data_IF_520208543112
#
_entry.id   IF_520208543112
#
_cell.length_a   1.000
_cell.length_b   1.000
_cell.length_c   1.000
_cell.angle_alpha   90.00
_cell.angle_beta   90.00
_cell.angle_gamma   90.00
#
_symmetry.space_group_name_H-M   'P 1'
#
loop_
_entity.id
_entity.type
_entity.pdbx_description
1 polymer ?
#
# COMPACT_ATOMS: atom_id res chain seq x y z
N UNK A 1 15.62 -51.48 53.82
CA UNK A 1 15.84 -49.80 53.89
C UNK A 1 15.94 -49.64 52.30
N UNK A 2 15.67 -49.22 52.24
CA UNK A 2 14.99 -48.39 50.75
C UNK A 2 16.00 -47.34 49.94
N UNK A 3 16.93 -46.83 49.15
CA UNK A 3 17.54 -45.95 49.11
C UNK A 3 17.21 -45.52 47.45
N UNK A 4 16.23 -44.48 47.43
CA UNK A 4 15.78 -43.74 46.57
C UNK A 4 16.71 -43.22 45.07
N UNK A 5 16.26 -43.59 43.90
CA UNK A 5 17.55 -42.34 42.77
C UNK A 5 16.40 -41.22 42.83
N UNK A 6 17.56 -39.96 42.91
CA UNK A 6 17.47 -39.01 43.17
C UNK A 6 16.96 -38.70 41.08
N UNK A 7 15.72 -38.42 40.88
CA UNK A 7 15.53 -37.99 39.49
C UNK A 7 15.78 -36.51 39.21
N UNK A 8 16.78 -35.79 38.30
CA UNK A 8 17.00 -34.87 38.12
C UNK A 8 15.91 -34.42 37.02
N UNK A 9 15.09 -33.46 37.02
CA UNK A 9 14.09 -33.13 35.87
C UNK A 9 14.45 -32.02 35.18
N UNK A 10 15.03 -32.04 34.19
CA UNK A 10 15.89 -30.52 33.29
C UNK A 10 14.34 -30.06 32.68
N UNK A 11 13.77 -29.50 33.05
CA UNK A 11 12.84 -28.08 32.63
C UNK A 11 13.74 -27.56 31.56
N UNK A 12 13.14 -27.89 30.91
CA UNK A 12 13.78 -26.90 29.46
C UNK A 12 12.80 -26.10 29.15
N UNK A 13 13.31 -24.62 29.77
CA UNK A 13 12.03 -23.42 29.30
C UNK A 13 12.03 -23.28 27.53
N UNK A 14 11.26 -24.18 26.91
CA UNK A 14 11.32 -24.06 25.48
C UNK A 14 10.52 -22.41 25.41
N UNK A 15 10.73 -21.46 25.56
CA UNK A 15 10.32 -20.10 25.04
C UNK A 15 10.68 -20.04 23.47
N UNK A 16 9.70 -21.00 23.14
CA UNK A 16 9.35 -21.53 21.03
C UNK A 16 8.67 -19.72 21.04
N UNK A 17 9.40 -19.23 20.27
CA UNK A 17 8.93 -17.83 19.46
C UNK A 17 7.95 -18.02 19.33
N UNK A 18 6.95 -16.95 19.63
CA UNK A 18 5.44 -17.17 19.26
C UNK A 18 5.39 -17.52 17.64
N UNK A 19 4.97 -18.90 17.18
CA UNK A 19 4.63 -18.57 15.71
C UNK A 19 4.39 -17.78 15.02
N UNK A 20 4.65 -17.05 14.51
CA UNK A 20 4.29 -15.98 13.02
C UNK A 20 2.95 -16.38 12.63
N UNK A 21 1.90 -16.02 12.84
CA UNK A 21 0.59 -16.93 12.52
C UNK A 21 0.58 -17.35 10.78
N UNK A 22 0.14 -18.49 10.58
CA UNK A 22 0.30 -19.07 9.31
C UNK A 22 -0.19 -18.01 8.29
N UNK A 23 0.22 -18.23 7.31
CA UNK A 23 -0.14 -16.87 5.69
C UNK A 23 -0.54 -17.58 5.05
N UNK A 24 -1.91 -18.27 5.14
CA UNK A 24 -2.42 -19.44 4.60
C UNK A 24 -3.97 -18.60 3.67
N UNK A 25 -4.27 -17.14 3.84
CA UNK A 25 -5.81 -16.79 3.70
C UNK A 25 -4.92 -15.23 2.94
N UNK A 26 -5.63 -14.97 2.52
CA UNK A 26 -5.53 -13.26 2.17
C UNK A 26 -6.20 -12.37 3.44
N UNK A 27 -6.40 -12.99 4.46
CA UNK A 27 -7.22 -12.42 5.45
C UNK A 27 -5.81 -12.12 6.39
N UNK A 28 -5.04 -13.16 6.55
CA UNK A 28 -4.00 -13.26 7.30
C UNK A 28 -2.95 -12.24 6.83
N UNK A 29 -2.71 -12.49 5.50
CA UNK A 29 -2.10 -11.37 5.03
C UNK A 29 -2.50 -9.93 5.41
N UNK A 30 -3.70 -9.49 5.42
CA UNK A 30 -4.02 -8.07 5.31
C UNK A 30 -4.01 -7.67 6.71
N UNK A 31 -4.26 -8.64 8.05
CA UNK A 31 -3.68 -8.32 9.32
C UNK A 31 -2.65 -8.25 9.58
N UNK A 32 -1.77 -8.26 8.79
CA UNK A 32 -0.23 -8.15 8.88
C UNK A 32 0.30 -6.31 8.41
N UNK A 33 -0.87 -5.66 8.09
CA UNK A 33 -0.42 -4.58 7.58
C UNK A 33 0.45 -3.27 8.83
N UNK A 34 -0.23 -3.45 9.57
CA UNK A 34 0.34 -2.70 10.67
C UNK A 34 2.01 -3.57 11.37
N UNK A 35 1.68 -4.75 11.10
CA UNK A 35 3.20 -5.60 11.45
C UNK A 35 4.27 -5.02 9.75
N UNK A 36 3.75 -4.71 9.12
CA UNK A 36 4.75 -4.52 7.41
C UNK A 36 5.16 -2.95 7.68
N UNK A 37 3.86 -2.32 7.45
CA UNK A 37 3.87 -0.55 7.34
C UNK A 37 4.07 -0.15 8.56
N UNK A 38 5.32 0.17 9.31
CA UNK A 38 5.46 0.66 10.88
C UNK A 38 5.42 1.89 10.75
N UNK A 39 4.99 2.33 9.82
CA UNK A 39 4.30 4.01 9.95
C UNK A 39 3.36 4.21 9.41
N UNK A 40 2.18 3.13 9.05
CA UNK A 40 1.01 2.98 8.22
C UNK A 40 1.05 3.43 7.20
N UNK A 41 2.44 4.33 6.59
CA UNK A 41 2.05 4.59 5.02
C UNK A 41 2.52 3.69 4.28
N UNK A 42 1.97 3.28 3.28
CA UNK A 42 2.12 1.89 2.16
C UNK A 42 2.48 2.69 0.51
N UNK A 43 2.70 3.77 0.71
CA UNK A 43 3.20 4.75 -0.39
C UNK A 43 4.77 4.33 -0.85
N UNK A 44 4.39 3.86 -2.48
CA UNK A 44 5.70 3.16 -2.98
C UNK A 44 5.83 1.45 -1.97
N UNK A 45 5.36 0.80 -1.37
CA UNK A 45 6.05 0.40 -0.21
C UNK A 45 5.50 -1.15 -0.89
N UNK A 46 5.04 -1.54 -1.63
CA UNK A 46 4.61 -2.78 -2.07
C UNK A 46 5.80 -3.60 -2.25
N UNK A 47 7.36 -3.39 -1.74
CA UNK A 47 8.68 -4.33 -1.45
C UNK A 47 8.05 -4.65 -0.15
N UNK A 48 8.00 -4.35 0.43
CA UNK A 48 7.15 -4.96 1.93
C UNK A 48 6.40 -5.91 2.04
N UNK A 49 5.30 -5.79 1.25
CA UNK A 49 4.62 -6.98 1.08
C UNK A 49 5.23 -8.15 0.64
N UNK A 50 5.46 -8.13 -0.68
CA UNK A 50 6.45 -9.21 -1.36
C UNK A 50 7.44 -9.65 -0.62
N UNK A 51 8.17 -8.96 0.23
CA UNK A 51 9.47 -9.39 1.01
C UNK A 51 8.80 -10.04 2.21
N UNK A 52 7.50 -9.51 2.89
CA UNK A 52 6.58 -10.23 4.06
C UNK A 52 6.29 -11.20 3.59
N UNK A 53 5.82 -11.69 2.23
CA UNK A 53 5.35 -13.23 1.35
C UNK A 53 6.74 -14.21 1.20
N UNK A 54 7.57 -13.48 0.46
CA UNK A 54 8.37 -14.15 0.44
C UNK A 54 9.29 -15.11 1.46
N UNK A 55 9.41 -14.59 2.20
CA UNK A 55 10.18 -14.85 4.00
C UNK A 55 9.40 -16.05 4.04
N UNK A 56 8.25 -16.44 3.76
CA UNK A 56 7.67 -17.32 4.57
C UNK A 56 6.79 -18.25 3.01
N UNK A 57 7.77 -18.34 2.18
CA UNK A 57 7.45 -19.25 0.71
C UNK A 57 7.45 -20.66 0.87
N UNK A 58 8.83 -20.81 1.72
CA UNK A 58 9.45 -22.48 2.35
C UNK A 58 8.04 -23.14 2.75
N UNK A 59 7.11 -22.50 3.61
CA UNK A 59 6.43 -23.36 4.35
C UNK A 59 5.08 -23.34 3.59
N UNK A 60 5.21 -23.03 2.40
CA UNK A 60 3.76 -22.35 1.49
C UNK A 60 3.74 -23.71 0.45
N UNK A 61 2.94 -24.45 -0.09
CA UNK A 61 2.65 -24.78 -1.37
C UNK A 61 2.41 -23.71 -2.53
N UNK A 62 3.36 -24.14 -3.78
CA UNK A 62 3.57 -22.71 -4.83
C UNK A 62 2.06 -21.90 -5.46
N UNK A 63 1.07 -22.98 -5.01
CA UNK A 63 -0.01 -22.40 -5.54
C UNK A 63 -0.81 -21.29 -4.05
N UNK A 64 -0.70 -21.63 -3.15
CA UNK A 64 -0.88 -21.16 -2.16
C UNK A 64 0.25 -19.45 -1.80
N UNK A 65 1.25 -19.53 -2.21
CA UNK A 65 2.39 -18.56 -2.49
C UNK A 65 1.41 -18.00 -3.39
N UNK A 66 1.48 -18.12 -4.50
CA UNK A 66 0.61 -16.90 -5.88
C UNK A 66 -0.69 -16.59 -5.33
N UNK A 67 -1.96 -17.50 -4.94
CA UNK A 67 -3.06 -17.00 -4.30
C UNK A 67 -2.17 -15.70 -3.38
N UNK A 68 -1.70 -15.91 -2.05
CA UNK A 68 -1.34 -14.80 -1.33
C UNK A 68 -0.88 -13.09 -1.81
N UNK A 69 -0.42 -13.48 -2.99
CA UNK A 69 0.23 -12.32 -3.70
C UNK A 69 -0.59 -12.05 -4.79
N UNK A 70 -2.13 -12.30 -4.44
CA UNK A 70 -3.05 -11.70 -5.48
C UNK A 70 -3.90 -10.68 -4.81
N UNK A 71 -3.28 -10.79 -3.06
CA UNK A 71 -3.96 -9.72 -2.50
C UNK A 71 -3.84 -8.23 -2.36
N UNK A 72 -3.06 -7.74 -2.99
CA UNK A 72 -2.68 -6.06 -2.68
C UNK A 72 -1.78 -5.48 -3.95
N UNK A 73 -1.96 -3.99 -4.41
CA UNK A 73 -2.09 -3.78 -5.45
C UNK A 73 -0.30 -3.29 -5.85
N UNK A 74 0.54 -3.71 -6.38
CA UNK A 74 1.84 -3.65 -6.47
C UNK A 74 2.30 -2.05 -6.80
N UNK A 75 1.24 -1.60 -7.42
CA UNK A 75 1.97 0.05 -7.28
C UNK A 75 1.31 1.00 -6.03
N UNK A 76 0.00 0.93 -5.72
CA UNK A 76 -0.44 1.50 -4.75
C UNK A 76 -0.25 1.44 -3.00
N UNK A 77 0.06 -0.28 -2.87
CA UNK A 77 0.17 -1.29 -1.91
C UNK A 77 -0.98 -1.47 -0.92
N UNK A 78 -1.88 -1.23 -1.21
CA UNK A 78 -3.35 -0.74 -0.92
C UNK A 78 -3.91 -2.49 -1.23
N UNK A 79 -4.55 -2.91 0.21
CA UNK A 79 -5.15 -4.67 0.27
C UNK A 79 -6.46 -4.17 -0.88
N UNK A 80 -6.32 -5.84 -1.65
CA UNK A 80 -7.29 -6.08 -2.69
C UNK A 80 -8.18 -7.43 -2.20
N UNK A 81 -9.44 -7.88 -2.67
CA UNK A 81 -9.80 -9.12 -2.92
C UNK A 81 -9.22 -9.67 -4.32
N UNK A 82 -9.38 -10.71 -3.81
CA UNK A 82 -9.09 -11.95 -5.39
C UNK A 82 -10.43 -12.11 -5.85
N UNK A 83 -10.79 -11.29 -6.54
CA UNK A 83 -12.21 -10.97 -7.42
C UNK A 83 -11.10 -10.46 -9.13
N UNK A 84 -12.33 -10.65 -10.05
CA UNK A 84 -12.04 -10.77 -11.71
C UNK A 84 -11.81 -9.57 -11.73
N UNK A 85 -12.29 -8.04 -10.84
CA UNK A 85 -12.13 -6.59 -11.56
C UNK A 85 -11.38 -6.04 -10.79
N UNK A 86 -9.89 -6.72 -10.35
CA UNK A 86 -8.69 -6.79 -9.80
C UNK A 86 -8.00 -6.62 -10.74
N UNK A 87 -7.93 -7.90 -11.88
CA UNK A 87 -7.51 -8.09 -12.56
C UNK A 87 -7.16 -7.02 -14.44
N UNK A 88 -5.76 -6.70 -14.32
CA UNK A 88 -5.77 -6.19 -15.31
C UNK A 88 -4.37 -7.30 -16.41
N UNK A 89 -4.75 -7.27 -17.73
CA UNK A 89 -3.73 -7.83 -18.54
C UNK A 89 -3.28 -7.02 -19.56
N UNK A 90 -1.53 -6.73 -19.26
CA UNK A 90 -0.80 -6.00 -19.64
C UNK A 90 0.20 -6.42 -20.40
N UNK A 91 0.89 -6.16 -20.87
CA UNK A 91 2.48 -6.28 -21.75
C UNK A 91 3.32 -5.33 -21.22
N UNK A 92 4.38 -6.07 -20.78
CA UNK A 92 5.42 -5.21 -19.67
C UNK A 92 6.91 -5.66 -20.17
N UNK A 93 7.84 -4.84 -20.16
CA UNK A 93 9.16 -5.45 -20.48
C UNK A 93 9.72 -6.05 -20.06
N UNK A 94 10.58 -7.30 -20.38
CA UNK A 94 11.50 -8.17 -19.16
C UNK A 94 12.98 -7.42 -19.14
N UNK A 95 13.20 -7.70 -17.88
CA UNK A 95 14.71 -7.30 -17.68
C UNK A 95 15.53 -8.02 -18.63
N UNK A 96 16.23 -7.71 -19.13
CA UNK A 96 17.18 -8.84 -20.21
C UNK A 96 16.84 -8.89 -21.59
N UNK A 97 15.59 -8.53 -21.95
CA UNK A 97 15.00 -7.81 -23.25
C UNK A 97 13.70 -8.95 -23.28
N UNK A 98 13.24 -8.61 -24.54
CA UNK A 98 11.35 -8.76 -24.62
C UNK A 98 10.35 -8.16 -24.31
N UNK A 99 9.69 -9.40 -24.25
CA UNK A 99 8.19 -8.32 -23.61
C UNK A 99 7.41 -9.63 -22.83
N UNK A 100 6.60 -9.48 -21.65
CA UNK A 100 5.73 -10.55 -21.83
C UNK A 100 4.20 -10.00 -21.39
N UNK A 101 3.27 -10.65 -21.76
CA UNK A 101 1.64 -10.56 -21.38
C UNK A 101 1.84 -11.47 -20.24
N UNK A 102 0.71 -10.92 -19.67
CA UNK A 102 0.35 -11.41 -18.15
C UNK A 102 -0.43 -10.68 -17.59
N UNK A 103 -1.15 -11.07 -16.06
CA UNK A 103 -2.06 -10.04 -15.47
C UNK A 103 -1.64 -9.68 -14.07
N UNK A 104 -2.01 -8.27 -13.45
CA UNK A 104 -1.50 -7.54 -12.59
C UNK A 104 -3.04 -7.54 -11.85
N UNK A 105 -2.36 -7.28 -10.12
CA UNK A 105 -3.55 -7.29 -9.29
C UNK A 105 -3.46 -6.08 -8.76
N UNK A 106 -4.56 -5.20 -9.49
CA UNK A 106 -4.71 -3.81 -9.26
C UNK A 106 -5.80 -3.05 -8.51
N UNK A 107 -5.75 -2.21 -7.79
CA UNK A 107 -6.77 -1.41 -6.95
C UNK A 107 -7.84 -0.85 -7.70
N UNK A 108 -7.53 -0.13 -8.69
CA UNK A 108 -8.00 0.72 -9.65
C UNK A 108 -7.46 0.80 -10.70
N UNK A 109 -8.07 1.46 -11.59
CA UNK A 109 -7.35 1.78 -13.36
C UNK A 109 -6.48 2.44 -13.32
N UNK A 110 -5.99 3.37 -12.92
CA UNK A 110 -5.12 4.54 -12.62
C UNK A 110 -3.46 3.84 -12.26
N UNK A 111 -3.61 2.90 -11.81
CA UNK A 111 -2.31 1.67 -11.73
C UNK A 111 -1.93 1.07 -12.68
N UNK A 112 -2.54 0.97 -13.66
CA UNK A 112 -2.06 -0.01 -14.92
C UNK A 112 -1.54 1.00 -15.91
N UNK A 113 -1.71 2.28 -15.74
CA UNK A 113 -1.08 3.20 -16.52
C UNK A 113 0.24 3.80 -15.45
N UNK A 114 0.07 3.93 -13.95
CA UNK A 114 1.22 3.80 -13.30
C UNK A 114 2.06 3.21 -13.39
N UNK A 115 2.11 1.97 -13.64
CA UNK A 115 3.12 1.06 -13.75
C UNK A 115 3.57 1.11 -15.25
N UNK A 116 3.08 1.37 -16.46
CA UNK A 116 3.89 0.83 -17.64
C UNK A 116 4.96 1.94 -17.88
N UNK A 117 5.74 2.91 -17.18
CA UNK A 117 6.44 3.44 -17.52
C UNK A 117 8.26 3.00 -16.62
N UNK A 118 8.08 2.82 -15.64
CA UNK A 118 8.81 2.67 -14.65
C UNK A 118 8.75 0.67 -13.99
N UNK A 119 7.84 0.39 -13.99
CA UNK A 119 7.88 -1.39 -13.96
C UNK A 119 8.03 -2.56 -14.67
N UNK A 120 9.23 -3.15 -14.74
CA UNK A 120 9.73 -4.36 -15.25
C UNK A 120 9.15 -5.82 -14.66
N UNK A 121 9.51 -6.90 -15.73
CA UNK A 121 9.22 -8.19 -15.27
C UNK A 121 10.31 -9.16 -15.47
N UNK A 122 10.82 -9.49 -14.24
CA UNK A 122 11.76 -10.25 -13.83
C UNK A 122 11.67 -11.64 -13.37
N UNK A 123 12.60 -12.36 -13.40
CA UNK A 123 12.54 -13.61 -12.39
C UNK A 123 13.08 -13.51 -10.97
N UNK A 124 12.35 -14.74 -10.16
CA UNK A 124 12.72 -15.13 -8.83
C UNK A 124 12.57 -16.40 -8.49
N UNK A 125 13.23 -17.32 -8.49
CA UNK A 125 13.25 -18.97 -8.25
C UNK A 125 13.28 -18.77 -6.17
N UNK A 126 12.22 -19.31 -5.90
CA UNK A 126 11.88 -19.40 -4.01
C UNK A 126 11.56 -20.68 -3.71
N UNK A 127 12.38 -20.92 -3.01
CA UNK A 127 11.46 -22.51 -1.96
C UNK A 127 10.02 -22.19 -2.02
N UNK A 128 9.80 -23.11 -1.87
CA UNK A 128 8.07 -23.96 -1.63
C UNK A 128 8.46 -24.98 -0.79
N UNK A 129 7.36 -25.71 -0.13
CA UNK A 129 6.79 -27.01 0.51
C UNK A 129 6.85 -27.78 -0.18
N UNK A 130 6.40 -27.59 -1.21
CA UNK A 130 6.62 -28.80 -2.55
C UNK A 130 7.53 -28.51 -3.68
N UNK A 131 8.95 -27.69 -3.85
CA UNK A 131 9.88 -27.94 -4.12
C UNK A 131 10.05 -25.96 -4.69
N UNK A 132 11.77 -26.29 -4.99
CA UNK A 132 11.96 -24.66 -6.18
C UNK A 132 10.31 -24.45 -6.69
N UNK A 133 10.16 -23.11 -6.86
CA UNK A 133 9.18 -22.59 -8.11
C UNK A 133 9.93 -21.62 -8.65
N UNK A 134 9.67 -20.86 -9.52
CA UNK A 134 10.24 -19.72 -10.59
C UNK A 134 8.38 -19.15 -10.56
N UNK A 135 8.96 -17.69 -10.24
CA UNK A 135 7.97 -16.60 -10.02
C UNK A 135 8.80 -15.64 -11.67
N UNK A 136 7.32 -15.06 -12.26
CA UNK A 136 7.86 -13.94 -13.18
C UNK A 136 7.59 -12.57 -11.70
N UNK A 137 7.86 -11.78 -11.37
CA UNK A 137 7.95 -11.08 -10.33
C UNK A 137 8.21 -9.13 -11.15
N UNK A 138 7.21 -8.85 -10.55
CA UNK A 138 6.96 -7.30 -10.88
C UNK A 138 8.41 -6.34 -10.31
N UNK A 139 9.12 -5.93 -11.01
CA UNK A 139 10.51 -5.11 -10.06
C UNK A 139 10.27 -3.79 -10.92
N UNK A 140 10.86 -2.85 -9.58
CA UNK A 140 11.35 -1.23 -10.57
C UNK A 140 12.85 -0.94 -10.40
N UNK A 141 13.49 -0.34 -10.47
CA UNK A 141 15.04 0.73 -10.32
C UNK A 141 15.14 0.69 -8.87
N UNK A 142 15.94 0.64 -8.30
CA UNK A 142 16.55 0.61 -7.05
C UNK A 142 16.61 2.07 -6.42
N UNK A 143 15.67 2.73 -5.27
CA UNK A 143 15.62 3.90 -5.69
C UNK A 143 17.00 4.63 -4.84
N UNK A 144 17.59 3.05 -4.01
CA UNK A 144 18.83 3.69 -2.82
C UNK A 144 19.87 3.37 -3.74
N UNK A 145 19.82 3.74 -5.36
CA UNK A 145 21.37 3.95 -5.91
C UNK A 145 21.43 5.75 -5.98
N UNK A 146 20.21 6.36 -5.83
CA UNK A 146 20.45 7.66 -5.77
C UNK A 146 19.63 7.86 -4.85
N UNK A 147 19.38 7.52 -3.02
CA UNK A 147 18.88 8.39 -2.40
C UNK A 147 18.50 9.65 -1.59
N UNK A 148 19.77 10.74 -2.27
CA UNK A 148 19.68 12.27 -2.15
C UNK A 148 18.42 12.25 -2.67
N UNK A 149 17.66 11.81 -3.83
CA UNK A 149 16.46 12.20 -4.79
C UNK A 149 15.35 12.35 -3.88
N UNK A 150 15.52 11.01 -2.63
CA UNK A 150 14.35 11.21 -1.51
C UNK A 150 14.10 12.36 -0.58
N UNK A 151 14.66 12.93 -0.72
CA UNK A 151 15.09 14.32 -0.18
C UNK A 151 14.19 15.57 -0.66
N UNK A 152 14.11 15.86 -1.98
CA UNK A 152 14.07 16.57 -2.88
C UNK A 152 12.43 16.76 -3.08
N UNK A 153 12.10 17.91 -2.96
CA UNK A 153 10.91 18.63 -2.86
C UNK A 153 10.02 18.30 -4.20
N UNK A 154 8.52 18.32 -4.12
CA UNK A 154 7.47 17.74 -5.31
C UNK A 154 6.52 18.77 -4.79
N UNK A 155 5.66 19.51 -5.20
CA UNK A 155 4.27 19.27 -5.28
C UNK A 155 2.87 18.41 -5.21
N UNK A 156 2.93 18.40 -3.88
CA UNK A 156 1.45 17.60 -3.63
C UNK A 156 0.26 18.14 -4.51
N UNK A 157 -0.29 16.90 -5.34
CA UNK A 157 -1.01 17.50 -6.33
C UNK A 157 -2.67 17.79 -5.45
N UNK A 158 -2.97 17.35 -4.33
CA UNK A 158 -4.08 17.48 -3.25
C UNK A 158 -4.38 18.79 -2.90
N UNK A 159 -2.28 19.28 -1.59
CA UNK A 159 -2.53 20.53 -1.22
C UNK A 159 -1.94 21.84 -1.93
N UNK A 160 -1.48 21.22 -2.76
CA UNK A 160 -0.59 22.35 -3.44
C UNK A 160 0.49 22.40 -2.56
N UNK A 161 1.02 21.76 -1.41
CA UNK A 161 2.26 22.15 -0.98
C UNK A 161 3.68 21.28 -1.28
N UNK A 162 4.69 22.07 -1.09
CA UNK A 162 5.84 21.34 -0.96
C UNK A 162 5.89 20.16 -0.10
N UNK A 163 6.30 19.13 -0.54
CA UNK A 163 6.85 17.81 0.54
C UNK A 163 7.67 16.77 0.11
N UNK A 164 8.45 15.98 0.43
CA UNK A 164 9.55 15.08 0.12
C UNK A 164 9.08 13.66 -0.26
N UNK A 165 9.62 13.03 -0.82
CA UNK A 165 9.43 11.58 -0.85
C UNK A 165 9.72 10.50 0.39
N UNK A 166 10.51 11.46 1.30
CA UNK A 166 11.15 11.40 2.48
C UNK A 166 9.94 11.03 3.25
N UNK A 167 8.98 11.69 3.40
CA UNK A 167 7.76 11.86 4.34
C UNK A 167 6.47 10.96 3.60
N UNK A 168 6.11 11.70 2.45
CA UNK A 168 4.88 11.27 1.49
C UNK A 168 5.23 9.32 1.22
N UNK A 169 6.55 8.55 1.24
CA UNK A 169 6.65 7.43 1.36
C UNK A 169 7.83 7.05 2.25
N UNK A 170 7.43 7.03 3.78
CA UNK A 170 8.14 7.05 5.11
C UNK A 170 8.55 5.50 5.04
N UNK A 171 8.15 4.79 4.85
CA UNK A 171 8.96 3.04 4.26
C UNK A 171 9.64 3.05 3.04
N UNK A 172 9.61 4.06 2.45
CA UNK A 172 11.10 4.00 1.17
C UNK A 172 12.42 4.16 1.89
N UNK A 173 12.87 3.30 2.49
CA UNK A 173 14.31 3.82 3.39
C UNK A 173 15.74 2.84 2.67
N UNK A 174 16.81 3.79 2.62
CA UNK A 174 17.87 2.90 2.31
C UNK A 174 18.69 2.74 3.62
N UNK A 175 19.01 1.18 3.24
CA UNK A 175 20.07 1.07 4.36
C UNK A 175 21.21 -0.05 3.75
N UNK A 176 22.66 0.56 3.76
CA UNK A 176 24.04 0.10 3.22
C UNK A 176 23.00 0.25 1.76
N UNK A 177 23.13 1.37 1.25
CA UNK A 177 23.06 1.51 -0.28
C UNK A 177 21.72 0.74 -1.28
N UNK A 178 20.63 0.01 -0.37
CA UNK A 178 19.99 -0.74 -0.39
C UNK A 178 18.21 -0.31 -0.59
N UNK A 179 17.25 -0.97 -0.73
CA UNK A 179 15.94 -0.50 -0.16
C UNK A 179 15.70 -1.23 0.72
N UNK A 180 15.49 -0.80 2.21
CA UNK A 180 15.20 -1.42 3.24
C UNK A 180 14.07 -2.44 3.09
N UNK A 181 14.59 -3.33 3.40
CA UNK A 181 13.22 -4.50 3.56
C UNK A 181 12.78 -4.95 2.30
N UNK A 182 13.56 -4.87 1.22
CA UNK A 182 13.55 -5.53 0.16
C UNK A 182 13.83 -6.76 -0.48
N UNK A 183 13.37 -7.89 -0.56
CA UNK A 183 14.09 -8.93 -1.62
C UNK A 183 14.06 -8.49 -3.21
N UNK A 184 15.17 -9.13 -3.56
CA UNK A 184 15.39 -8.73 -4.79
C UNK A 184 15.44 -9.90 -5.61
N UNK A 185 15.19 -9.34 -7.08
CA UNK A 185 14.84 -10.16 -8.10
C UNK A 185 16.65 -11.28 -9.01
N UNK A 186 16.33 -11.93 -9.51
CA UNK A 186 17.34 -12.95 -9.77
C UNK A 186 18.64 -11.89 -11.01
N UNK A 187 18.11 -10.28 -11.28
CA UNK A 187 18.97 -9.80 -11.94
C UNK A 187 19.35 -8.54 -10.92
N UNK A 188 18.78 -8.87 -9.57
CA UNK A 188 18.89 -7.69 -8.62
C UNK A 188 18.13 -6.52 -8.22
N UNK A 189 16.88 -6.70 -8.47
CA UNK A 189 15.81 -5.25 -8.48
C UNK A 189 15.00 -5.33 -7.50
N UNK A 190 14.54 -4.86 -6.39
CA UNK A 190 13.46 -4.87 -5.99
C UNK A 190 12.22 -5.02 -5.93
N UNK A 191 11.63 -6.51 -5.02
CA UNK A 191 10.34 -7.07 -5.90
C UNK A 191 9.22 -6.12 -5.32
N UNK A 192 8.36 -5.88 -6.30
CA UNK A 192 6.90 -5.10 -5.54
C UNK A 192 5.83 -6.01 -5.61
N UNK A 193 6.22 -7.49 -6.71
CA UNK A 193 4.52 -8.16 -6.30
C UNK A 193 5.27 -9.40 -7.65
N UNK A 194 4.27 -10.09 -7.82
CA UNK A 194 3.88 -10.92 -9.10
C UNK A 194 3.54 -11.09 -10.07
N UNK A 195 3.82 -10.92 -11.24
CA UNK A 195 3.06 -10.78 -12.53
C UNK A 195 2.57 -12.40 -13.09
N UNK A 196 1.46 -12.66 -13.51
CA UNK A 196 0.97 -13.82 -13.31
C UNK A 196 0.73 -14.14 -15.11
N UNK A 197 1.17 -15.39 -15.40
CA UNK A 197 1.33 -15.79 -16.40
C UNK A 197 0.52 -17.10 -17.27
N UNK A 198 0.12 -17.58 -16.46
CA UNK A 198 -0.47 -18.96 -16.18
C UNK A 198 -1.86 -18.76 -17.21
N UNK A 199 -2.01 -19.56 -18.20
CA UNK A 199 -3.13 -19.29 -19.33
C UNK A 199 -4.44 -19.29 -18.12
N UNK A 200 -4.72 -19.79 -17.18
CA UNK A 200 -5.80 -19.55 -16.28
C UNK A 200 -6.34 -18.03 -16.15
N UNK A 201 -5.26 -17.87 -15.28
CA UNK A 201 -5.33 -15.68 -15.16
C UNK A 201 -5.31 -15.19 -16.36
N UNK A 202 -5.04 -15.33 -17.34
CA UNK A 202 -5.17 -14.78 -18.67
C UNK A 202 -6.58 -14.76 -19.08
N UNK A 203 -6.73 -16.27 -19.35
CA UNK A 203 -8.26 -16.33 -19.49
C UNK A 203 -9.29 -15.60 -18.53
N UNK A 204 -9.02 -15.83 -17.02
CA UNK A 204 -10.31 -15.25 -16.55
C UNK A 204 -10.03 -13.32 -16.56
N UNK A 205 -8.70 -12.82 -16.43
CA UNK A 205 -8.58 -11.69 -16.83
C UNK A 205 -9.36 -11.14 -18.33
N UNK A 206 -9.07 -11.67 -19.57
CA UNK A 206 -9.70 -10.95 -20.58
C UNK A 206 -11.43 -11.89 -20.56
N UNK A 207 -12.19 -12.64 -19.53
CA UNK A 207 -13.54 -13.16 -19.46
C UNK A 207 -14.21 -11.55 -18.80
N UNK A 208 -13.13 -11.16 -17.70
CA UNK A 208 -13.50 -10.15 -16.86
C UNK A 208 -13.08 -8.58 -17.28
N UNK A 209 -12.86 -8.39 -18.18
CA UNK A 209 -11.96 -6.79 -18.98
C UNK A 209 -13.04 -5.91 -18.98
N UNK A 210 -12.72 -5.42 -17.72
CA UNK A 210 -13.09 -3.76 -17.48
C UNK A 210 -12.57 -2.80 -18.66
N UNK A 211 -11.78 -3.11 -19.46
CA UNK A 211 -11.18 -1.98 -20.39
C UNK A 211 -12.53 -1.42 -21.07
N UNK A 212 -12.15 0.14 -21.24
CA UNK A 212 -13.16 0.59 -21.78
C UNK A 212 -13.41 0.30 -23.50
N UNK A 213 -12.54 -0.54 -23.77
CA UNK A 213 -12.47 -0.58 -25.35
C UNK A 213 -12.30 -2.29 -25.22
N UNK A 214 -13.04 -2.70 -26.06
CA UNK A 214 -13.05 -4.56 -26.49
C UNK A 214 -11.08 -4.68 -26.60
N UNK A 215 -11.10 -5.72 -26.68
CA UNK A 215 -9.73 -6.42 -27.06
C UNK A 215 -9.25 -6.27 -28.24
N UNK A 216 -9.79 -6.94 -29.79
CA UNK A 216 -9.71 -6.18 -30.79
C UNK A 216 -9.42 -5.10 -31.23
N UNK A 217 -9.88 -3.79 -30.60
CA UNK A 217 -9.26 -2.69 -30.72
C UNK A 217 -7.93 -2.73 -30.11
N UNK A 218 -7.81 -2.80 -29.15
CA UNK A 218 -6.43 -2.72 -28.21
C UNK A 218 -5.08 -3.65 -28.88
N UNK A 219 -5.76 -4.47 -30.21
CA UNK A 219 -4.22 -5.31 -30.22
C UNK A 219 -2.43 -4.57 -30.32
N UNK A 220 -2.77 -3.09 -30.89
CA UNK A 220 -1.56 -2.69 -30.31
C UNK A 220 -0.95 -2.30 -29.28
N UNK A 221 -2.31 -1.75 -28.10
CA UNK A 221 -2.17 -1.25 -26.69
C UNK A 221 -1.50 -2.09 -25.65
N UNK A 222 0.00 -1.93 -25.36
CA UNK A 222 0.34 -2.64 -24.36
C UNK A 222 -0.44 -3.15 -22.83
N UNK A 223 -1.61 -2.01 -22.71
CA UNK A 223 -2.39 -2.29 -21.49
C UNK A 223 -3.94 -2.74 -21.87
N UNK A 224 -4.10 -3.11 -23.28
CA UNK A 224 -5.14 -3.86 -23.22
C UNK A 224 -6.47 -2.57 -23.43
N UNK A 225 -6.21 -1.77 -24.00
CA UNK A 225 -7.78 -0.96 -23.90
C UNK A 225 -7.27 0.45 -22.73
N UNK A 226 -6.63 0.86 -22.18
CA UNK A 226 -6.50 1.88 -21.13
C UNK A 226 -5.11 2.75 -21.56
N UNK A 227 -4.75 2.35 -22.81
CA UNK A 227 -4.00 3.71 -23.54
C UNK A 227 -3.96 5.08 -23.63
N UNK A 228 -5.15 5.25 -24.34
CA UNK A 228 -5.93 6.32 -24.50
C UNK A 228 -5.73 6.88 -22.72
N UNK A 229 -6.59 6.38 -21.98
CA UNK A 229 -6.33 7.45 -20.16
C UNK A 229 -4.82 7.30 -19.86
N UNK A 230 -3.94 6.35 -20.23
CA UNK A 230 -2.63 6.53 -19.64
C UNK A 230 -1.81 7.77 -20.24
N UNK A 231 -2.35 7.59 -21.54
CA UNK A 231 -1.38 9.12 -22.46
C UNK A 231 -2.19 9.77 -21.65
N UNK A 232 -3.22 10.40 -21.24
CA UNK A 232 -3.99 11.40 -20.72
C UNK A 232 -3.58 11.88 -19.15
N UNK A 233 -3.48 10.30 -18.56
CA UNK A 233 -2.59 10.50 -17.10
C UNK A 233 -1.32 11.21 -16.85
N UNK A 234 -0.23 10.45 -17.59
CA UNK A 234 0.50 11.17 -17.94
C UNK A 234 1.28 12.47 -18.42
N UNK A 235 -0.14 13.31 -19.76
CA UNK A 235 -0.07 14.37 -19.69
C UNK A 235 -0.36 15.41 -18.61
N UNK A 236 -1.52 14.71 -17.56
CA UNK A 236 -1.62 15.50 -16.39
C UNK A 236 -0.49 15.32 -15.23
N UNK A 237 0.23 14.78 -15.75
CA UNK A 237 1.54 14.60 -14.77
C UNK A 237 0.97 13.13 -13.24
N UNK A 238 0.46 12.46 -13.48
CA UNK A 238 0.17 11.56 -12.60
C UNK A 238 -0.69 12.02 -11.37
N UNK A 239 -1.37 13.44 -11.62
CA UNK A 239 -1.86 14.12 -10.58
C UNK A 239 -3.03 13.54 -9.11
N UNK A 240 -2.23 12.20 -9.12
CA UNK A 240 -3.07 11.40 -7.44
C UNK A 240 -1.87 11.55 -6.82
N UNK A 241 -2.25 11.77 -5.22
CA UNK A 241 -1.00 11.62 -4.51
C UNK A 241 -0.40 10.24 -4.28
N UNK A 242 -0.57 9.03 -3.94
CA UNK A 242 -0.25 7.64 -4.34
C UNK A 242 0.62 7.75 -5.38
N UNK A 243 -0.53 7.50 -6.83
CA UNK A 243 0.74 7.08 -8.28
C UNK A 243 1.60 8.61 -8.66
N UNK A 244 1.38 9.67 -8.36
CA UNK A 244 2.63 10.43 -8.33
C UNK A 244 3.38 10.01 -7.29
N UNK A 245 3.51 9.41 -6.45
CA UNK A 245 4.44 9.54 -5.52
C UNK A 245 5.18 7.97 -5.85
N UNK A 246 4.22 6.74 -5.90
CA UNK A 246 5.01 5.65 -7.09
C UNK A 246 6.15 6.35 -7.98
N UNK A 247 5.27 6.87 -8.86
CA UNK A 247 5.90 7.14 -10.20
C UNK A 247 7.63 7.91 -9.56
N UNK A 248 7.53 9.19 -8.84
CA UNK A 248 8.31 9.64 -8.13
C UNK A 248 9.52 8.40 -8.09
N UNK A 249 9.00 7.74 -6.72
CA UNK A 249 9.80 6.49 -6.55
C UNK A 249 10.74 5.62 -7.69
N UNK A 250 10.05 5.32 -8.40
CA UNK A 250 10.12 4.63 -9.41
C UNK A 250 11.08 5.27 -10.33
N UNK A 251 11.15 6.45 -10.53
CA UNK A 251 11.70 6.90 -11.48
C UNK A 251 12.98 7.35 -11.05
N UNK A 252 13.48 7.20 -9.18
CA UNK A 252 14.75 7.58 -9.04
C UNK A 252 15.77 6.77 -9.06
N UNK A 253 15.44 5.47 -10.23
CA UNK A 253 16.83 4.55 -10.83
C UNK A 253 15.96 3.61 -11.85
N UNK A 254 15.74 4.37 -13.38
CA UNK A 254 15.08 3.41 -14.24
C UNK A 254 16.00 2.14 -14.43
N UNK A 255 15.35 1.08 -14.68
CA UNK A 255 16.19 -0.02 -15.13
C UNK A 255 16.49 -0.02 -16.81
N UNK A 256 17.82 -0.14 -16.60
CA UNK A 256 19.07 0.17 -17.74
C UNK A 256 18.15 -0.81 -18.86
N UNK A 257 18.38 0.11 -20.17
CA UNK A 257 18.10 -1.30 -21.25
C UNK A 257 16.52 -1.82 -21.47
N UNK A 258 15.85 -1.37 -20.78
CA UNK A 258 13.86 -1.73 -20.69
C UNK A 258 13.23 -0.57 -20.78
N UNK A 259 13.03 0.18 -22.10
CA UNK A 259 12.21 1.20 -22.05
C UNK A 259 10.65 0.83 -22.25
N UNK A 260 10.25 1.87 -21.34
CA UNK A 260 8.47 1.60 -21.60
C UNK A 260 7.92 1.22 -22.91
N UNK A 261 7.09 0.87 -23.24
CA UNK A 261 5.99 0.13 -24.31
C UNK A 261 5.47 1.12 -24.57
N UNK A 262 5.48 1.89 -26.19
CA UNK A 262 4.28 2.95 -26.35
C UNK A 262 3.29 2.65 -26.53
N UNK A 263 2.71 3.33 -25.75
CA UNK A 263 1.28 3.57 -25.74
C UNK A 263 0.46 3.77 -27.13
N UNK A 264 -0.39 3.68 -27.50
CA UNK A 264 -1.08 3.80 -28.92
C UNK A 264 -1.50 5.67 -29.15
N UNK A 265 -1.07 5.82 -30.70
CA UNK A 265 -1.54 7.32 -30.67
C UNK A 265 -2.63 7.59 -30.66
N UNK A 266 -2.90 8.11 -30.02
CA UNK A 266 -4.47 9.08 -29.40
C UNK A 266 -4.84 9.81 -31.09
N UNK A 267 -5.85 9.17 -31.38
CA UNK A 267 -6.35 9.30 -32.79
C UNK A 267 -7.35 10.35 -32.53
N UNK A 268 -7.45 11.18 -31.88
CA UNK A 268 -8.12 12.56 -31.09
C UNK A 268 -7.50 13.63 -30.52
N UNK A 269 -7.29 14.58 -31.02
CA UNK A 269 -7.13 15.93 -29.62
C UNK A 269 -8.13 15.25 -28.38
N UNK A 270 -7.04 15.34 -27.63
CA UNK A 270 -7.28 14.70 -25.96
C UNK A 270 -8.42 15.59 -25.19
N UNK A 271 -8.53 17.02 -25.54
CA UNK A 271 -9.55 18.08 -24.61
C UNK A 271 -10.93 17.54 -25.40
N UNK A 272 -11.32 17.26 -26.57
CA UNK A 272 -12.64 17.22 -27.64
C UNK A 272 -13.34 15.98 -27.17
N UNK A 273 -11.95 14.88 -27.41
CA UNK A 273 -12.54 13.51 -27.49
C UNK A 273 -13.74 12.98 -26.63
N UNK A 274 -12.76 13.70 -25.02
CA UNK A 274 -13.77 13.28 -23.73
C UNK A 274 -15.45 13.86 -23.35
N UNK A 275 -14.84 15.68 -23.85
CA UNK A 275 -15.86 16.39 -24.20
C UNK A 275 -16.92 16.07 -24.89
N UNK A 276 -17.00 15.47 -26.12
CA UNK A 276 -17.65 14.80 -26.49
C UNK A 276 -18.34 13.36 -26.59
N UNK A 277 -17.48 12.78 -25.53
CA UNK A 277 -17.92 11.14 -24.78
C UNK A 277 -18.75 11.38 -23.65
N UNK A 278 -18.36 12.84 -22.75
CA UNK A 278 -18.72 13.11 -21.48
C UNK A 278 -20.51 14.00 -22.43
N UNK A 279 -20.58 14.41 -23.06
CA UNK A 279 -21.60 15.03 -23.83
C UNK A 279 -22.75 13.88 -24.21
N UNK A 280 -22.01 12.67 -24.86
CA UNK A 280 -22.62 11.35 -25.80
C UNK A 280 -22.96 10.57 -24.47
N UNK A 281 -22.46 10.25 -23.55
CA UNK A 281 -23.05 9.86 -22.04
C UNK A 281 -24.58 9.53 -21.68
N UNK A 282 -25.54 9.15 -22.05
CA UNK A 282 -27.01 9.45 -21.54
C UNK A 282 -26.90 9.48 -20.62
N UNK A 283 -27.76 10.95 -19.76
CA UNK A 283 -28.20 11.00 -18.61
C UNK A 283 -28.63 9.44 -18.05
N UNK A 284 -27.85 8.81 -17.24
CA UNK A 284 -28.10 7.66 -16.50
C UNK A 284 -28.82 8.95 -14.90
N UNK A 285 -29.87 8.88 -15.24
CA UNK A 285 -30.84 9.48 -14.14
C UNK A 285 -30.42 8.43 -13.11
N UNK A 286 -29.58 8.63 -12.21
CA UNK A 286 -29.79 7.65 -11.13
C UNK A 286 -30.50 7.41 -10.48
N UNK A 287 -31.26 5.49 -10.36
CA UNK A 287 -32.63 5.93 -9.40
C UNK A 287 -32.40 6.08 -8.12
N UNK A 288 -31.96 7.37 -7.81
CA UNK A 288 -32.63 8.17 -6.70
C UNK A 288 -33.71 8.97 -7.14
N UNK A 289 -34.79 8.59 -7.10
CA UNK A 289 -35.95 9.04 -7.07
C UNK A 289 -35.63 10.59 -6.04
N UNK A 290 -35.68 12.05 -6.35
CA UNK A 290 -36.03 13.03 -5.49
C UNK A 290 -37.21 12.53 -4.24
N UNK A 291 -36.58 11.80 -3.37
CA UNK A 291 -37.46 11.63 -2.21
C UNK A 291 -37.00 12.99 -1.81
N UNK A 292 -37.71 13.82 -1.76
CA UNK A 292 -38.36 15.26 -1.00
C UNK A 292 -38.22 14.61 0.54
N UNK A 293 -37.48 14.98 1.67
CA UNK A 293 -37.16 14.76 2.95
C UNK A 293 -38.33 15.80 3.33
N UNK A 294 -39.89 15.32 3.43
CA UNK A 294 -40.66 16.00 3.85
C UNK A 294 -40.26 16.38 5.29
N UNK A 295 -40.09 17.41 5.98
CA UNK A 295 -39.43 16.83 7.59
C UNK A 295 -41.28 16.60 8.10
N UNK A 296 -41.09 15.71 8.87
CA UNK A 296 -42.01 15.01 9.31
C UNK A 296 -41.81 15.56 10.68
N UNK A 297 -42.46 16.85 11.47
CA UNK A 297 -42.18 17.16 13.24
C UNK A 297 -42.04 16.07 14.41
N UNK A 298 -42.79 14.92 14.06
CA UNK A 298 -42.97 14.19 15.65
C UNK A 298 -41.52 13.31 15.55
N UNK A 299 -40.60 13.30 15.60
CA UNK A 299 -39.53 13.06 15.93
C UNK A 299 -38.17 13.79 16.48
N UNK A 300 -38.75 15.20 16.55
CA UNK A 300 -37.79 15.66 17.45
C UNK A 300 -37.39 16.43 18.98
N UNK A 301 -37.87 15.16 19.56
CA UNK A 301 -38.34 15.36 20.84
C UNK A 301 -37.38 13.85 21.80
N UNK A 302 -36.36 13.47 21.27
CA UNK A 302 -35.41 12.59 21.95
C UNK A 302 -34.17 12.72 22.13
N UNK A 303 -33.93 13.85 21.42
CA UNK A 303 -32.51 14.33 21.59
C UNK A 303 -32.37 15.99 22.48
N UNK A 304 -32.98 15.68 23.51
CA UNK A 304 -32.32 17.19 24.17
C UNK A 304 -31.99 16.32 25.58
N UNK A 305 -32.16 15.03 26.17
CA UNK A 305 -32.31 14.32 27.49
C UNK A 305 -30.56 14.08 27.66
N UNK A 306 -30.07 14.51 26.92
CA UNK A 306 -28.71 13.62 26.86
C UNK A 306 -27.33 14.50 26.66
N UNK A 307 -27.51 16.01 27.27
CA UNK A 307 -26.71 16.47 27.08
C UNK A 307 -26.62 17.64 28.62
N UNK A 308 -27.76 16.94 29.25
CA UNK A 308 -27.86 17.96 30.74
C UNK A 308 -27.26 17.08 32.16
N UNK A 309 -27.27 15.40 31.63
CA UNK A 309 -26.37 14.89 32.42
C UNK A 309 -25.27 14.57 32.79
N UNK A 310 -24.38 15.15 31.66
CA UNK A 310 -22.88 15.30 31.96
C UNK A 310 -21.99 16.48 32.46
N UNK A 311 -23.08 18.12 32.32
CA UNK A 311 -22.76 19.03 32.91
C UNK A 311 -22.42 18.38 34.82
N UNK A 312 -23.45 17.87 35.44
CA UNK A 312 -23.42 17.77 36.57
C UNK A 312 -22.53 17.44 37.34
N UNK A 313 -22.14 16.14 36.78
CA UNK A 313 -21.00 15.69 36.92
C UNK A 313 -19.84 15.80 37.32
N UNK A 314 -19.46 16.74 35.83
CA UNK A 314 -18.18 17.59 36.36
C UNK A 314 -18.33 18.73 37.56
N UNK A 315 -19.49 19.60 37.78
CA UNK A 315 -19.81 20.33 38.65
C UNK A 315 -19.42 19.44 40.11
N UNK A 316 -19.92 18.66 40.42
CA UNK A 316 -19.60 18.01 41.40
C UNK A 316 -18.23 17.45 42.27
N UNK A 317 -17.54 17.06 41.31
CA UNK A 317 -16.33 16.70 41.21
C UNK A 317 -15.13 17.55 41.87
N UNK A 318 -15.17 19.21 41.22
CA UNK A 318 -14.68 20.37 41.09
C UNK A 318 -14.60 21.06 42.60
N UNK A 319 -16.00 20.44 43.24
CA UNK A 319 -16.68 21.44 44.80
C UNK A 319 -16.22 20.37 45.77
N UNK A 320 -15.86 18.94 45.88
CA UNK A 320 -15.36 17.87 46.93
C UNK A 320 -13.60 17.94 46.22
N UNK A 321 -13.35 18.63 46.00
CA UNK A 321 -11.49 18.94 45.93
C UNK A 321 -11.34 20.56 46.33
N UNK A 322 -11.80 21.19 46.06
CA UNK A 322 -12.00 22.86 47.03
C UNK A 322 -11.96 22.34 48.30
N UNK A 323 -12.69 21.68 48.78
CA UNK A 323 -13.23 21.60 50.36
C UNK A 323 -12.15 20.51 51.15
N UNK A 324 -11.09 19.83 50.62
CA UNK A 324 -10.14 19.09 50.95
C UNK A 324 -8.35 20.11 51.22
N UNK A 325 -8.84 21.03 51.13
CA UNK A 325 -7.39 21.92 51.24
C UNK A 325 -7.47 23.07 52.46
N UNK A 326 -8.54 23.23 52.75
CA UNK A 326 -9.18 23.56 54.35
C UNK A 326 -8.49 23.41 55.95
N UNK A 327 -7.76 22.45 55.67
CA UNK A 327 -6.87 22.05 56.43
C UNK A 327 -5.60 21.91 57.08
N UNK A 328 -4.61 22.85 56.64
CA UNK A 328 -3.19 22.52 57.87
C UNK A 328 -2.75 24.45 58.00
N UNK A 329 -2.27 24.56 58.82
CA UNK A 329 -1.43 26.00 59.36
C UNK A 329 -0.63 25.10 60.60
N UNK A 330 0.31 26.05 61.17
CA UNK A 330 1.13 26.61 60.72
C UNK A 330 2.67 25.88 61.42
N UNK A 331 3.85 26.46 61.29
CA UNK A 331 5.19 26.61 61.33
C UNK A 331 6.02 26.36 61.41
N UNK A 332 6.64 27.50 60.81
CA UNK A 332 8.03 28.19 61.64
C UNK A 332 9.58 27.31 61.43
N UNK A 333 10.23 28.24 60.16
CA UNK A 333 11.58 28.91 60.79
C UNK A 333 12.88 28.74 59.66
N UNK A 334 13.78 30.18 59.39
CA UNK A 334 14.31 30.62 58.26
C UNK A 334 15.36 29.69 58.53
N UNK A 335 16.40 29.97 57.43
CA UNK A 335 17.42 30.15 56.52
C UNK A 335 17.98 29.76 55.27
N UNK A 336 18.42 30.86 54.42
CA UNK A 336 19.51 31.40 54.16
C UNK A 336 20.13 30.46 53.95
N UNK A 337 20.94 30.09 52.64
CA UNK A 337 22.51 30.83 52.00
C UNK A 337 22.63 30.59 50.50
N UNK A 338 23.45 31.44 50.39
CA UNK A 338 23.85 31.77 48.61
C UNK A 338 24.81 30.43 48.35
N UNK A 339 25.35 30.56 46.93
CA UNK A 339 26.21 30.19 45.85
C UNK A 339 25.68 30.13 44.73
N UNK A 340 25.65 31.05 43.78
CA UNK A 340 26.81 31.41 42.86
C UNK A 340 27.79 30.05 42.18
N UNK A 341 27.26 29.72 41.11
CA UNK A 341 28.05 30.59 39.81
C UNK A 341 29.76 29.99 39.42
N UNK A 342 30.19 29.83 38.92
CA UNK A 342 30.28 29.84 37.55
C UNK A 342 30.97 28.71 36.75
N UNK A 343 30.77 28.50 35.71
CA UNK A 343 31.23 29.28 34.22
C UNK A 343 32.96 29.20 34.02
N UNK A 344 33.51 27.98 33.82
CA UNK A 344 34.53 27.72 32.95
C UNK A 344 34.77 26.14 32.47
#
# INVERSE_FOLDING_TARGET
MAVVPLLVAALALGACGRAAGSLDSLRDLHSQYYNIFKTGNRNAASHLWASYILNRSSTMQAHTLEHIFRGFCAVSGSVIPDDARTMYKTTLPRVGGGTVTGVVRHCCWPCICDMNEHVRVDTKTVSTADGPHLLNVLVIGDPCLRPDELDKSFEDPFSGQAESLRLAASEVNCVRGKLSGALFSDHGHPIIGVFFTDPESLELAAASSQAPISQAQAADDPTFGYGDMCLMRKQQGYNSGMGLIFHLVASISPIPNSPALPLPRSALPLPTALAEKVEAAPDVRAPFGRSAVAANPEYANVAVASIVSGAVLAGVALLALSRRRGAARPGHSSQVLQAQADVE
#
